data_IF_290443667447
#
_entry.id   IF_290443667447
#
_cell.length_a   1.000
_cell.length_b   1.000
_cell.length_c   1.000
_cell.angle_alpha   90.00
_cell.angle_beta   90.00
_cell.angle_gamma   90.00
#
_symmetry.space_group_name_H-M   'P 1'
#
loop_
_entity.id
_entity.type
_entity.pdbx_description
1 polymer ?
#
# COMPACT_ATOMS: atom_id res chain seq x y z
N UNK A 1 -13.17 -29.33 -27.32
CA UNK A 1 -14.37 -28.84 -26.93
C UNK A 1 -13.67 -27.81 -25.40
N UNK A 2 -12.96 -25.86 -26.05
CA UNK A 2 -12.74 -25.28 -25.31
C UNK A 2 -13.49 -25.05 -24.22
N UNK A 3 -12.69 -25.18 -22.90
CA UNK A 3 -13.34 -24.79 -21.47
C UNK A 3 -12.55 -23.47 -20.52
N UNK A 4 -12.81 -22.21 -20.62
CA UNK A 4 -12.80 -21.08 -20.22
C UNK A 4 -12.63 -21.24 -18.67
N UNK A 5 -11.68 -20.82 -18.16
CA UNK A 5 -11.48 -20.25 -16.96
C UNK A 5 -11.88 -18.91 -16.22
N UNK A 6 -13.05 -18.39 -15.42
CA UNK A 6 -12.82 -17.15 -15.15
C UNK A 6 -12.90 -17.11 -13.23
N UNK A 7 -11.95 -15.96 -13.70
CA UNK A 7 -11.17 -15.54 -12.44
C UNK A 7 -12.09 -13.89 -12.15
N UNK A 8 -13.23 -13.79 -11.12
CA UNK A 8 -14.12 -12.41 -11.30
C UNK A 8 -14.01 -11.65 -9.94
N UNK A 9 -12.86 -10.37 -10.69
CA UNK A 9 -12.81 -9.46 -9.28
C UNK A 9 -14.01 -8.14 -9.51
N UNK A 10 -13.83 -7.50 -8.55
CA UNK A 10 -14.82 -6.17 -8.84
C UNK A 10 -13.79 -4.71 -8.66
N UNK A 11 -13.93 -3.82 -9.73
CA UNK A 11 -13.29 -2.63 -9.77
C UNK A 11 -13.72 -1.70 -8.99
N UNK A 12 -12.70 -1.15 -7.63
CA UNK A 12 -13.51 -0.32 -7.00
C UNK A 12 -13.63 0.79 -7.52
N UNK A 13 -13.10 1.55 -7.82
CA UNK A 13 -13.27 2.96 -8.82
C UNK A 13 -11.96 2.10 -9.87
N UNK A 14 -11.80 2.68 -11.01
CA UNK A 14 -11.32 2.18 -12.08
C UNK A 14 -11.47 3.63 -13.42
N UNK A 15 -10.50 4.48 -13.79
CA UNK A 15 -9.96 4.84 -14.95
C UNK A 15 -9.36 3.63 -15.54
N UNK A 16 -10.87 3.32 -16.87
CA UNK A 16 -9.62 2.47 -17.68
C UNK A 16 -9.21 3.28 -18.81
N UNK A 17 -7.80 2.17 -18.90
CA UNK A 17 -6.40 2.22 -20.23
C UNK A 17 -6.63 1.18 -21.05
N UNK A 18 -7.52 1.23 -21.97
CA UNK A 18 -7.28 0.92 -23.22
C UNK A 18 -5.92 0.97 -24.07
N UNK A 19 -4.90 0.23 -23.78
CA UNK A 19 -4.01 0.70 -24.48
C UNK A 19 -3.92 -0.47 -25.93
N UNK A 20 -4.27 0.07 -26.84
CA UNK A 20 -4.25 -1.07 -28.54
C UNK A 20 -2.67 -0.15 -28.45
N UNK A 21 -1.86 -0.67 -28.65
CA UNK A 21 -0.06 -0.52 -28.47
C UNK A 21 0.69 0.71 -28.14
N UNK A 22 1.53 0.87 -27.60
CA UNK A 22 2.77 1.36 -27.27
C UNK A 22 2.61 2.36 -27.99
N UNK A 23 2.35 3.39 -27.01
CA UNK A 23 2.65 5.02 -27.69
C UNK A 23 2.40 6.40 -27.36
N UNK A 24 1.14 6.11 -26.57
CA UNK A 24 0.06 7.37 -25.87
C UNK A 24 -1.14 6.75 -25.44
N UNK A 25 -1.36 7.33 -24.03
CA UNK A 25 -2.53 7.47 -23.49
C UNK A 25 -4.00 7.88 -23.55
N UNK A 26 -4.33 7.07 -24.55
CA UNK A 26 -5.55 7.64 -25.08
C UNK A 26 -6.72 7.30 -23.67
N UNK A 27 -7.37 7.58 -23.11
CA UNK A 27 -8.34 7.37 -22.37
C UNK A 27 -9.01 7.01 -22.91
N UNK A 28 -9.69 5.95 -23.36
CA UNK A 28 -10.48 5.02 -23.82
C UNK A 28 -12.01 4.53 -23.06
N UNK A 29 -12.02 4.96 -21.85
CA UNK A 29 -13.16 4.54 -21.49
C UNK A 29 -13.12 5.02 -19.84
N UNK A 30 -14.25 5.01 -18.77
CA UNK A 30 -14.45 4.78 -17.47
C UNK A 30 -15.11 3.82 -17.10
N UNK A 31 -14.22 2.45 -16.14
CA UNK A 31 -15.60 1.87 -15.45
C UNK A 31 -15.89 2.50 -14.11
N UNK A 32 -17.31 2.03 -13.88
CA UNK A 32 -17.82 2.49 -13.29
C UNK A 32 -17.60 1.55 -11.36
N UNK A 33 -17.42 2.40 -10.48
CA UNK A 33 -17.29 1.37 -9.25
C UNK A 33 -17.74 0.29 -8.93
N UNK A 34 -17.51 -0.81 -8.22
CA UNK A 34 -18.64 -2.16 -8.86
C UNK A 34 -18.40 -2.80 -9.75
N UNK A 35 -18.14 -2.73 -10.73
CA UNK A 35 -18.03 -3.24 -12.16
C UNK A 35 -17.23 -4.64 -11.74
N UNK A 36 -17.69 -5.26 -12.40
CA UNK A 36 -17.35 -7.12 -12.61
C UNK A 36 -16.31 -7.16 -13.81
N UNK A 37 -15.11 -7.84 -13.60
CA UNK A 37 -14.34 -7.87 -14.46
C UNK A 37 -13.35 -9.27 -14.36
N UNK A 38 -12.90 -9.39 -15.65
CA UNK A 38 -12.03 -10.68 -15.18
C UNK A 38 -10.63 -10.53 -15.70
N UNK A 39 -9.96 -11.21 -14.67
CA UNK A 39 -8.34 -10.93 -14.40
C UNK A 39 -8.44 -11.92 -15.73
N UNK A 40 -7.03 -11.34 -15.87
CA UNK A 40 -6.34 -12.47 -17.03
C UNK A 40 -4.98 -12.11 -17.27
N UNK A 41 -4.45 -11.67 -16.57
CA UNK A 41 -2.97 -11.36 -16.55
C UNK A 41 -2.68 -9.98 -15.75
N UNK A 42 -1.36 -10.10 -15.42
CA UNK A 42 -0.89 -9.26 -14.08
C UNK A 42 0.36 -8.80 -14.74
N UNK A 43 0.79 -7.40 -14.93
CA UNK A 43 2.22 -6.95 -15.28
C UNK A 43 2.51 -5.61 -14.61
N UNK A 44 3.61 -5.25 -14.17
CA UNK A 44 4.26 -3.85 -13.58
C UNK A 44 3.11 -3.39 -12.77
N UNK A 45 2.35 -3.99 -11.57
CA UNK A 45 1.65 -2.83 -10.81
C UNK A 45 -0.15 -3.01 -11.98
N UNK A 46 -0.36 -3.27 -12.83
CA UNK A 46 -1.19 -3.68 -13.48
C UNK A 46 -1.77 -4.42 -13.76
N UNK A 47 -3.18 -5.26 -12.92
CA UNK A 47 -3.79 -6.33 -13.53
C UNK A 47 -4.77 -5.72 -15.19
N UNK A 48 -4.32 -6.96 -16.21
CA UNK A 48 -4.83 -6.90 -17.60
C UNK A 48 -6.59 -7.38 -17.11
N UNK A 49 -7.38 -6.84 -17.24
CA UNK A 49 -8.77 -6.96 -17.00
C UNK A 49 -9.29 -7.52 -18.68
N UNK A 50 -10.36 -8.14 -18.76
CA UNK A 50 -11.72 -8.04 -19.60
C UNK A 50 -12.68 -8.11 -18.80
N UNK A 51 -13.73 -7.30 -19.71
CA UNK A 51 -14.82 -6.66 -19.19
C UNK A 51 -15.79 -7.77 -19.78
N UNK A 52 -17.18 -7.82 -19.57
CA UNK A 52 -18.38 -8.25 -19.99
C UNK A 52 -18.82 -8.45 -21.03
N UNK A 53 -18.34 -7.68 -21.78
CA UNK A 53 -18.31 -7.19 -23.61
C UNK A 53 -17.30 -7.80 -24.17
N UNK A 54 -16.62 -8.08 -23.52
CA UNK A 54 -15.00 -8.99 -24.06
C UNK A 54 -13.96 -7.91 -24.41
N UNK A 55 -14.03 -6.79 -23.71
CA UNK A 55 -12.94 -5.85 -24.12
C UNK A 55 -11.43 -6.15 -22.79
N UNK A 56 -10.76 -5.90 -23.33
CA UNK A 56 -9.37 -5.97 -22.68
C UNK A 56 -8.85 -4.89 -22.25
N UNK A 57 -8.25 -4.69 -21.16
CA UNK A 57 -7.59 -3.71 -20.74
C UNK A 57 -6.70 -3.45 -19.33
N UNK A 58 -6.05 -2.53 -18.95
CA UNK A 58 -5.14 -2.25 -17.77
C UNK A 58 -5.68 -1.97 -16.41
N UNK A 59 -5.87 -2.12 -15.72
CA UNK A 59 -5.95 -1.22 -14.63
C UNK A 59 -5.17 -1.63 -13.04
N UNK A 60 -4.57 -0.37 -12.41
CA UNK A 60 -3.67 -1.02 -11.37
C UNK A 60 -4.28 -1.66 -10.49
N UNK A 61 -3.19 -2.55 -10.11
CA UNK A 61 -3.58 -3.79 -9.26
C UNK A 61 -4.93 -2.98 -8.03
N UNK A 62 -3.90 -2.44 -7.03
CA UNK A 62 -4.83 -1.15 -6.16
C UNK A 62 -6.12 -1.15 -6.08
N UNK A 63 -6.16 -0.78 -7.47
CA UNK A 63 -7.95 -0.57 -7.63
C UNK A 63 -8.73 -2.02 -7.94
N UNK A 64 -8.25 -2.84 -7.99
CA UNK A 64 -8.84 -4.37 -8.14
C UNK A 64 -9.17 -4.94 -6.37
N UNK A 65 -10.24 -5.39 -6.25
CA UNK A 65 -10.49 -6.25 -4.85
C UNK A 65 -11.00 -6.93 -5.76
N UNK A 66 -9.73 -7.92 -5.53
CA UNK A 66 -9.92 -9.81 -5.96
C UNK A 66 -10.42 -10.40 -4.51
N UNK A 67 -11.78 -10.74 -5.34
CA UNK A 67 -12.32 -12.16 -4.67
C UNK A 67 -11.97 -13.10 -4.57
N UNK A 68 -10.72 -13.63 -3.72
CA UNK A 68 -10.64 -15.28 -3.67
C UNK A 68 -12.26 -16.20 -3.22
N UNK A 69 -12.52 -16.43 -4.45
CA UNK A 69 -13.59 -17.46 -4.20
C UNK A 69 -13.55 -18.94 -4.03
N UNK A 70 -12.58 -19.46 -2.75
CA UNK A 70 -11.79 -19.94 -2.31
C UNK A 70 -13.49 -21.22 -1.16
N UNK A 71 -14.39 -20.59 -1.54
CA UNK A 71 -15.45 -21.60 -0.96
C UNK A 71 -15.98 -22.57 -1.82
N UNK A 72 -15.81 -23.99 -1.70
CA UNK A 72 -16.53 -25.01 -2.56
C UNK A 72 -15.10 -25.19 -3.69
N UNK A 73 -14.24 -26.12 -3.35
CA UNK A 73 -13.21 -26.56 -4.37
C UNK A 73 -13.75 -28.68 -3.69
N UNK A 74 -14.28 -29.27 -4.73
CA UNK A 74 -14.50 -30.46 -4.66
C UNK A 74 -12.96 -31.12 -4.74
N UNK A 75 -12.81 -32.08 -3.76
CA UNK A 75 -11.78 -33.00 -3.84
C UNK A 75 -11.29 -33.80 -4.85
N UNK A 76 -11.91 -33.44 -5.96
CA UNK A 76 -11.84 -34.60 -7.30
C UNK A 76 -11.49 -34.37 -8.93
N UNK A 77 -10.64 -32.83 -8.71
CA UNK A 77 -10.32 -32.55 -9.85
C UNK A 77 -8.85 -31.79 -10.28
N UNK A 78 -8.17 -32.74 -10.13
CA UNK A 78 -6.45 -32.04 -10.03
C UNK A 78 -6.59 -32.41 -11.78
N UNK A 79 -6.74 -30.31 -12.26
CA UNK A 79 -6.08 -29.94 -13.11
C UNK A 79 -4.56 -29.65 -12.81
N UNK A 80 -3.58 -29.99 -13.86
CA UNK A 80 -2.22 -30.17 -13.72
C UNK A 80 -2.21 -28.07 -14.52
N UNK A 81 -1.95 -27.22 -13.34
CA UNK A 81 -1.52 -26.02 -14.22
C UNK A 81 -0.53 -26.07 -14.96
N UNK A 82 -0.86 -26.34 -16.70
CA UNK A 82 0.24 -25.57 -17.81
C UNK A 82 0.60 -24.78 -17.35
N UNK A 83 1.93 -24.13 -16.96
CA UNK A 83 2.62 -23.27 -16.56
C UNK A 83 2.72 -22.57 -17.89
N UNK A 84 2.52 -21.63 -17.49
CA UNK A 84 2.18 -20.34 -18.97
C UNK A 84 4.20 -20.08 -19.41
N UNK A 85 4.90 -20.66 -18.57
CA UNK A 85 6.20 -20.82 -18.59
C UNK A 85 6.20 -21.01 -20.47
N UNK A 86 5.16 -21.90 -20.91
CA UNK A 86 5.87 -22.87 -22.54
C UNK A 86 5.27 -21.91 -23.84
N UNK A 87 4.67 -20.82 -23.79
CA UNK A 87 4.75 -19.95 -24.81
C UNK A 87 5.73 -18.83 -24.57
N UNK A 88 6.42 -18.61 -23.62
CA UNK A 88 7.20 -17.00 -23.90
C UNK A 88 8.94 -18.07 -23.87
N UNK A 89 9.12 -19.21 -23.56
CA UNK A 89 10.20 -19.91 -23.85
C UNK A 89 10.98 -19.47 -24.92
N UNK A 90 11.69 -18.14 -25.02
CA UNK A 90 12.57 -17.94 -26.24
C UNK A 90 12.06 -16.77 -27.05
N UNK A 91 11.38 -16.08 -26.51
CA UNK A 91 11.14 -14.31 -26.87
C UNK A 91 12.46 -13.61 -25.71
N UNK A 92 13.45 -13.00 -26.47
CA UNK A 92 13.83 -12.66 -25.62
C UNK A 92 13.47 -11.08 -24.98
N UNK A 93 13.75 -11.12 -23.47
CA UNK A 93 13.26 -10.44 -22.80
C UNK A 93 14.13 -9.03 -22.75
N UNK A 94 13.87 -7.80 -23.93
CA UNK A 94 14.89 -6.93 -23.86
C UNK A 94 14.25 -6.14 -22.47
N UNK A 95 15.89 -5.92 -21.98
CA UNK A 95 15.45 -5.07 -20.56
C UNK A 95 14.45 -3.76 -20.83
N UNK A 96 13.19 -3.74 -19.97
CA UNK A 96 13.01 -2.21 -20.32
C UNK A 96 13.55 -1.42 -19.60
N UNK A 97 14.08 -0.64 -20.50
CA UNK A 97 15.01 0.94 -20.31
C UNK A 97 14.24 1.25 -19.26
N UNK A 98 14.98 1.83 -18.52
CA UNK A 98 14.50 2.39 -16.70
C UNK A 98 13.87 3.83 -17.43
N UNK A 99 12.33 4.05 -16.97
CA UNK A 99 11.91 5.04 -17.40
C UNK A 99 12.56 6.55 -16.93
N UNK A 100 12.73 7.54 -17.86
CA UNK A 100 13.05 8.36 -17.62
C UNK A 100 13.58 9.19 -16.31
N UNK A 101 14.20 9.78 -15.63
CA UNK A 101 14.51 10.01 -14.35
C UNK A 101 13.68 11.36 -13.69
N UNK A 102 12.70 11.12 -13.10
CA UNK A 102 11.20 11.51 -12.62
C UNK A 102 11.82 13.43 -11.96
N UNK A 103 11.50 14.38 -11.85
CA UNK A 103 11.64 15.45 -11.44
C UNK A 103 11.49 15.57 -10.00
N UNK A 104 12.73 16.45 -9.07
CA UNK A 104 12.69 15.90 -8.13
C UNK A 104 11.37 16.17 -6.92
N UNK A 105 10.42 16.92 -7.31
CA UNK A 105 9.30 17.39 -6.76
C UNK A 105 8.22 16.63 -6.88
N UNK A 106 7.95 15.42 -8.16
CA UNK A 106 7.72 14.41 -8.30
C UNK A 106 7.65 13.35 -7.35
N UNK A 107 9.03 12.96 -7.74
CA UNK A 107 9.14 11.96 -5.88
C UNK A 107 9.56 12.36 -4.55
N UNK A 108 9.46 13.67 -4.84
CA UNK A 108 8.96 14.24 -2.71
C UNK A 108 7.36 14.07 -3.19
N UNK A 109 6.49 14.29 -3.74
CA UNK A 109 5.29 14.67 -3.69
C UNK A 109 4.41 13.06 -3.04
N UNK A 110 5.16 12.04 -4.06
CA UNK A 110 5.09 10.34 -4.29
C UNK A 110 5.37 9.93 -3.03
N UNK A 111 6.80 10.58 -2.25
CA UNK A 111 6.91 10.11 -0.87
C UNK A 111 6.48 10.57 0.32
N UNK A 112 5.70 11.94 0.07
CA UNK A 112 4.63 11.95 0.86
C UNK A 112 3.36 11.66 1.06
N UNK A 113 2.96 10.89 -0.12
CA UNK A 113 1.36 10.86 -0.46
C UNK A 113 1.58 9.16 -0.13
N UNK A 114 2.61 8.40 0.18
CA UNK A 114 2.84 6.71 0.09
C UNK A 114 1.88 6.33 1.33
N UNK A 115 1.45 4.99 1.01
CA UNK A 115 0.24 4.58 1.74
C UNK A 115 0.99 4.74 3.28
N UNK A 116 -0.39 4.41 3.96
CA UNK A 116 -0.12 4.00 5.80
C UNK A 116 -1.35 3.34 5.95
N UNK A 117 -1.38 2.78 7.10
CA UNK A 117 -1.92 1.83 7.78
C UNK A 117 -2.88 2.33 8.68
N UNK A 118 -3.84 2.66 8.76
CA UNK A 118 -4.99 3.38 9.83
C UNK A 118 -5.48 1.68 10.39
N UNK A 119 -5.86 1.98 11.79
CA UNK A 119 -6.65 0.90 11.94
C UNK A 119 -7.96 1.58 13.01
N UNK A 120 -9.04 0.83 12.91
CA UNK A 120 -10.31 1.14 13.28
C UNK A 120 -10.49 1.30 14.88
N UNK A 121 -11.02 2.70 15.39
CA UNK A 121 -11.05 2.33 17.25
C UNK A 121 -11.74 1.48 17.77
N UNK A 122 -13.02 1.11 17.08
CA UNK A 122 -14.27 0.21 17.83
C UNK A 122 -13.54 -1.22 17.55
N UNK A 123 -13.29 -1.35 16.10
CA UNK A 123 -13.78 -2.51 15.93
C UNK A 123 -11.99 -3.30 15.62
N UNK A 124 -11.15 -2.51 15.21
CA UNK A 124 -9.36 -2.68 15.13
C UNK A 124 -9.12 -3.08 13.56
N UNK A 125 -10.25 -3.17 12.73
CA UNK A 125 -10.61 -3.47 11.20
C UNK A 125 -9.04 -2.18 10.47
N UNK A 126 -8.44 -3.11 9.74
CA UNK A 126 -7.35 -2.37 8.78
C UNK A 126 -8.23 -1.45 7.69
N UNK A 127 -7.06 -0.30 7.85
CA UNK A 127 -7.65 0.58 6.76
C UNK A 127 -6.47 1.18 5.74
N UNK A 128 -6.15 1.01 4.34
CA UNK A 128 -4.80 1.40 3.86
C UNK A 128 -5.10 2.67 3.41
N UNK A 129 -4.38 3.87 3.74
CA UNK A 129 -4.96 5.24 2.91
C UNK A 129 -3.58 5.82 2.69
N UNK A 130 -3.13 6.96 1.83
CA UNK A 130 -2.54 7.79 1.76
C UNK A 130 -1.89 8.47 3.15
N UNK A 131 -0.20 8.77 3.22
CA UNK A 131 -0.06 8.85 4.30
C UNK A 131 0.08 10.12 4.52
N UNK A 132 -0.32 11.03 3.99
CA UNK A 132 -0.59 12.20 3.74
C UNK A 132 -1.46 13.50 4.48
N UNK A 133 -2.64 11.70 4.82
CA UNK A 133 -3.84 12.46 5.97
C UNK A 133 -3.46 12.86 7.12
N UNK A 134 -4.48 13.53 8.04
CA UNK A 134 -4.12 13.87 8.49
C UNK A 134 -4.41 12.52 9.78
N UNK A 135 -4.11 12.64 11.48
CA UNK A 135 -4.01 11.44 12.22
C UNK A 135 -5.04 10.41 12.08
N UNK A 136 -6.38 10.61 11.49
CA UNK A 136 -7.19 9.54 11.57
C UNK A 136 -8.08 10.18 10.28
N UNK A 137 -8.51 8.96 9.52
CA UNK A 137 -9.57 8.79 8.37
C UNK A 137 -10.74 8.03 8.76
N UNK A 138 -11.84 8.37 8.05
CA UNK A 138 -13.22 7.82 8.48
C UNK A 138 -13.22 6.59 7.44
N UNK A 139 -13.29 5.13 8.00
CA UNK A 139 -13.77 4.19 6.69
C UNK A 139 -14.95 4.23 6.35
N UNK A 140 -15.01 4.64 4.89
CA UNK A 140 -15.95 4.96 4.08
C UNK A 140 -17.23 3.53 4.05
N UNK A 141 -17.14 2.55 4.50
CA UNK A 141 -17.93 1.30 4.60
C UNK A 141 -18.36 1.34 5.89
N UNK A 142 -17.82 1.47 6.87
CA UNK A 142 -18.47 1.65 8.10
C UNK A 142 -18.47 3.22 8.77
N UNK A 143 -18.00 3.93 8.34
CA UNK A 143 -17.79 5.37 8.98
C UNK A 143 -17.16 5.23 10.67
N UNK A 144 -16.39 4.30 10.92
CA UNK A 144 -15.86 4.49 12.17
C UNK A 144 -14.63 5.36 11.62
N UNK A 145 -14.07 5.92 13.07
CA UNK A 145 -12.95 6.79 12.69
C UNK A 145 -11.72 5.81 13.03
N UNK A 146 -10.96 5.89 12.14
CA UNK A 146 -9.90 4.97 11.99
C UNK A 146 -8.29 5.92 12.21
N UNK A 147 -7.70 5.23 13.51
CA UNK A 147 -6.23 6.26 13.37
C UNK A 147 -5.30 5.59 12.77
N UNK A 148 -3.93 6.73 12.54
CA UNK A 148 -3.06 5.92 11.68
C UNK A 148 -2.14 5.12 12.70
N UNK A 149 -1.85 4.47 12.37
CA UNK A 149 -1.10 2.78 13.20
C UNK A 149 0.29 3.72 13.69
N UNK A 150 0.77 3.13 14.67
CA UNK A 150 1.64 3.48 15.45
C UNK A 150 2.25 1.85 16.00
N UNK A 151 3.68 2.03 15.92
CA UNK A 151 4.76 0.62 16.49
C UNK A 151 5.63 1.40 17.76
N UNK A 152 5.50 0.41 18.53
CA UNK A 152 6.78 0.52 19.73
C UNK A 152 7.96 -0.48 19.15
N UNK A 153 9.03 -0.03 19.16
CA UNK A 153 10.33 -0.22 18.81
C UNK A 153 10.99 -0.40 20.33
N UNK A 154 10.70 -0.32 21.47
CA UNK A 154 11.07 -0.29 22.58
C UNK A 154 11.82 -1.83 22.96
N UNK A 155 13.05 -1.82 23.13
CA UNK A 155 13.45 -3.60 23.44
C UNK A 155 12.42 -4.57 24.56
N UNK A 156 12.24 -3.62 25.53
CA UNK A 156 11.74 -4.62 26.62
C UNK A 156 9.94 -4.24 26.69
N UNK A 157 9.54 -3.81 25.40
CA UNK A 157 8.11 -3.39 25.15
C UNK A 157 6.91 -4.88 25.46
N UNK A 158 6.45 -5.02 26.42
CA UNK A 158 5.86 -5.97 26.71
C UNK A 158 4.20 -6.09 26.18
N UNK A 159 4.28 -5.54 24.78
CA UNK A 159 3.30 -5.54 23.97
C UNK A 159 3.65 -6.93 23.29
N UNK A 160 2.51 -8.14 23.22
CA UNK A 160 2.74 -9.02 22.40
C UNK A 160 2.90 -8.87 21.17
N UNK A 161 3.04 -9.22 20.62
CA UNK A 161 3.31 -8.54 18.64
C UNK A 161 2.02 -10.08 18.09
N UNK A 162 0.46 -9.51 18.18
CA UNK A 162 -0.33 -10.38 17.70
C UNK A 162 0.05 -10.66 16.09
N UNK A 163 0.29 -12.08 15.58
CA UNK A 163 0.66 -12.76 14.35
C UNK A 163 1.70 -11.96 13.85
N UNK A 164 2.74 -12.06 14.77
CA UNK A 164 4.04 -11.32 14.87
C UNK A 164 4.46 -10.01 13.85
N UNK A 165 2.47 -9.10 14.10
CA UNK A 165 2.96 -7.73 13.73
C UNK A 165 3.03 -6.91 15.13
N UNK A 166 3.95 -5.36 14.46
CA UNK A 166 3.73 -4.59 16.05
C UNK A 166 2.75 -4.57 16.09
N UNK A 167 2.33 -4.29 17.53
CA UNK A 167 1.17 -3.50 18.38
C UNK A 167 1.17 -2.41 17.63
N UNK A 168 -0.45 -1.85 17.22
CA UNK A 168 -1.21 -0.47 16.88
C UNK A 168 -0.81 -0.06 18.49
N UNK A 169 -0.18 0.89 18.63
CA UNK A 169 -0.37 1.83 19.82
C UNK A 169 -1.33 2.91 19.30
N UNK A 170 -2.68 2.61 20.03
CA UNK A 170 -3.91 3.68 20.12
C UNK A 170 -3.82 4.41 21.37
N UNK A 171 -3.60 5.33 22.14
CA UNK A 171 -4.16 6.93 22.07
C UNK A 171 -3.58 8.22 22.05
N UNK A 172 -3.93 9.36 21.53
CA UNK A 172 -3.53 10.63 21.85
C UNK A 172 -4.60 11.17 23.22
N UNK A 173 -4.00 11.09 24.09
CA UNK A 173 -4.78 11.38 25.20
C UNK A 173 -4.81 13.20 25.40
N UNK A 174 -5.31 13.68 24.44
CA UNK A 174 -5.29 15.01 24.96
C UNK A 174 -6.89 15.17 26.22
N UNK A 175 -5.98 15.06 27.17
CA UNK A 175 -7.30 15.48 28.40
C UNK A 175 -6.74 17.35 28.45
N UNK A 176 -6.18 17.25 27.83
CA UNK A 176 -6.09 19.35 27.94
C UNK A 176 -6.48 19.93 26.59
N UNK A 177 -7.17 20.45 26.23
CA UNK A 177 -7.96 21.07 25.28
C UNK A 177 -7.00 22.23 24.52
N UNK A 178 -5.88 22.62 24.99
CA UNK A 178 -4.47 23.64 24.84
C UNK A 178 -3.40 23.22 24.41
N UNK A 179 -3.05 21.84 24.87
CA UNK A 179 -1.84 21.26 24.13
C UNK A 179 -2.17 20.99 22.59
N UNK A 180 -1.18 21.08 21.69
CA UNK A 180 -1.36 21.48 20.62
C UNK A 180 -1.33 20.04 19.78
N UNK A 181 -0.61 19.43 20.32
CA UNK A 181 -0.51 18.03 19.95
C UNK A 181 -0.13 16.88 21.49
N UNK A 182 -0.97 15.85 22.19
CA UNK A 182 -0.33 15.33 23.25
C UNK A 182 0.09 13.97 22.75
N UNK A 183 1.20 13.63 23.73
CA UNK A 183 2.80 12.75 23.22
C UNK A 183 2.00 11.89 23.03
N UNK A 184 2.49 10.63 21.81
CA UNK A 184 2.39 9.51 21.07
C UNK A 184 2.60 8.73 22.54
N UNK A 185 2.13 7.70 23.57
CA UNK A 185 2.76 7.05 24.30
C UNK A 185 1.89 5.59 23.85
N UNK A 186 3.36 4.57 24.52
CA UNK A 186 3.16 2.82 24.34
C UNK A 186 2.30 2.38 25.25
N UNK A 187 0.75 2.02 25.49
CA UNK A 187 -0.04 1.71 26.56
C UNK A 187 0.60 0.51 27.03
N UNK A 188 1.76 -0.29 26.34
CA UNK A 188 2.26 -1.62 27.12
C UNK A 188 3.21 -0.79 27.86
N UNK A 189 4.32 -0.08 27.50
CA UNK A 189 5.23 0.56 27.90
C UNK A 189 4.71 1.16 29.20
N UNK A 190 3.53 2.09 29.02
CA UNK A 190 3.08 2.34 30.59
C UNK A 190 2.39 1.68 31.41
N UNK A 191 2.57 0.00 31.38
CA UNK A 191 2.68 -0.73 32.50
C UNK A 191 4.04 -0.37 33.55
N UNK A 192 5.05 -0.01 33.00
CA UNK A 192 6.45 -0.12 34.10
C UNK A 192 7.29 1.40 33.98
N UNK A 193 6.77 2.24 33.06
CA UNK A 193 6.63 3.38 33.19
C UNK A 193 6.35 4.31 34.57
N UNK A 194 7.12 5.27 34.61
CA UNK A 194 5.99 6.08 36.04
C UNK A 194 6.42 7.70 35.62
N UNK A 195 5.47 7.38 34.57
CA UNK A 195 5.07 9.07 33.90
C UNK A 195 5.14 9.90 34.50
N UNK A 196 4.99 10.30 35.98
CA UNK A 196 4.54 11.30 36.96
C UNK A 196 5.68 11.62 37.57
N UNK A 197 7.27 10.56 37.13
CA UNK A 197 8.07 10.67 37.81
C UNK A 197 9.40 11.10 36.72
N UNK A 198 8.67 10.41 35.69
CA UNK A 198 9.92 10.95 34.52
C UNK A 198 10.37 12.55 34.04
N UNK A 199 11.40 12.84 34.21
CA UNK A 199 11.68 13.76 33.88
C UNK A 199 11.45 14.25 32.23
N UNK A 200 11.74 15.67 31.78
CA UNK A 200 11.22 16.15 30.22
C UNK A 200 12.05 15.59 29.14
N UNK A 201 13.11 14.92 29.48
CA UNK A 201 13.82 14.65 28.49
C UNK A 201 13.91 13.00 28.31
N UNK A 202 13.71 11.92 29.86
CA UNK A 202 12.89 10.90 29.61
C UNK A 202 12.14 10.54 28.90
N UNK A 203 10.90 11.42 28.81
CA UNK A 203 9.45 11.40 28.08
C UNK A 203 10.20 11.68 26.60
N UNK A 204 10.82 12.84 26.61
CA UNK A 204 11.36 12.94 25.24
C UNK A 204 12.06 11.46 24.52
N UNK A 205 12.95 10.75 25.76
CA UNK A 205 13.43 9.65 25.49
C UNK A 205 12.18 8.86 24.84
N UNK A 206 11.32 8.43 25.58
CA UNK A 206 10.58 7.38 25.33
C UNK A 206 9.42 7.71 24.30
N UNK A 207 9.43 8.77 23.51
CA UNK A 207 9.05 9.21 22.65
C UNK A 207 9.59 8.78 20.93
N UNK A 208 11.00 8.55 21.22
CA UNK A 208 11.91 8.08 20.45
C UNK A 208 10.96 6.23 19.81
N UNK A 209 10.75 5.80 21.00
CA UNK A 209 10.75 4.23 20.91
C UNK A 209 8.88 3.55 20.16
N UNK A 210 8.29 4.86 19.57
CA UNK A 210 6.92 5.40 19.39
C UNK A 210 6.95 5.77 17.89
N UNK A 211 7.05 5.24 16.97
CA UNK A 211 7.04 5.87 15.13
C UNK A 211 5.73 5.40 14.57
N UNK A 212 5.16 5.81 13.75
CA UNK A 212 4.49 5.27 12.53
C UNK A 212 5.18 3.98 12.27
N UNK A 213 3.60 3.09 11.75
CA UNK A 213 3.73 1.64 11.40
C UNK A 213 4.35 1.97 10.02
N UNK A 214 5.03 1.34 9.38
CA UNK A 214 5.73 1.72 8.02
C UNK A 214 5.17 -0.16 7.46
N UNK A 215 4.13 0.19 6.21
CA UNK A 215 3.15 -0.99 5.74
C UNK A 215 4.96 -1.67 5.04
N UNK A 216 5.19 -2.50 4.60
CA UNK A 216 6.52 -3.26 4.00
C UNK A 216 6.36 -2.78 2.36
N UNK A 217 4.94 -2.73 1.51
CA UNK A 217 5.26 -2.19 0.33
C UNK A 217 5.80 -1.15 0.43
N UNK A 218 5.30 -0.19 1.50
CA UNK A 218 5.90 1.46 1.27
C UNK A 218 7.12 1.54 1.84
N UNK A 219 7.41 0.89 2.57
CA UNK A 219 8.77 0.84 2.61
C UNK A 219 10.00 0.26 1.25
N UNK A 220 9.31 -0.50 0.58
CA UNK A 220 10.12 -1.06 -0.24
C UNK A 220 10.01 0.28 -1.59
N UNK A 221 8.85 1.07 -1.23
CA UNK A 221 8.76 1.91 -2.52
C UNK A 221 9.30 2.91 -2.03
N UNK A 222 9.49 3.48 -0.52
CA UNK A 222 10.47 4.46 -0.58
C UNK A 222 11.90 4.12 -0.78
N UNK A 223 12.30 3.17 -0.62
CA UNK A 223 13.99 2.63 -1.23
C UNK A 223 14.21 2.88 -2.72
N UNK A 224 12.75 2.66 -2.99
CA UNK A 224 12.86 3.08 -4.91
C UNK A 224 13.11 4.19 -5.19
N UNK A 225 11.89 5.16 -4.82
CA UNK A 225 11.98 6.34 -4.53
C UNK A 225 13.38 7.13 -4.00
N UNK A 226 14.24 7.10 -2.96
CA UNK A 226 15.27 7.58 -3.05
C UNK A 226 16.52 6.87 -3.66
N UNK A 227 16.22 5.61 -4.64
CA UNK A 227 17.05 5.58 -5.39
C UNK A 227 17.03 6.15 -6.69
N UNK A 228 15.88 6.80 -7.22
CA UNK A 228 15.53 7.21 -8.02
C UNK A 228 15.43 8.94 -8.09
N UNK A 229 15.98 9.44 -6.64
CA UNK A 229 16.20 10.80 -5.81
C UNK A 229 18.05 10.65 -6.36
N UNK A 230 18.61 9.95 -5.97
CA UNK A 230 20.41 10.00 -5.88
C UNK A 230 20.63 9.70 -7.74
N UNK A 231 19.78 8.97 -8.23
CA UNK A 231 20.17 9.65 -10.06
C UNK A 231 19.98 10.93 -10.60
N UNK A 232 18.64 11.28 -10.01
CA UNK A 232 18.44 12.87 -10.49
C UNK A 232 19.74 13.92 -10.01
N UNK A 233 20.28 13.41 -8.67
CA UNK A 233 21.14 14.12 -8.13
C UNK A 233 22.46 13.80 -9.09
N UNK A 234 23.10 12.43 -9.28
CA UNK A 234 24.18 12.53 -10.28
C UNK A 234 24.23 13.09 -11.36
N UNK A 235 22.49 13.11 -11.81
CA UNK A 235 22.59 13.57 -13.37
C UNK A 235 22.65 15.01 -13.48
N UNK A 236 22.22 16.02 -12.60
CA UNK A 236 22.52 17.52 -12.45
C UNK A 236 23.91 17.61 -12.16
N UNK A 237 24.33 16.70 -11.42
CA UNK A 237 26.24 17.00 -11.31
C UNK A 237 26.58 16.59 -12.22
N UNK A 238 26.48 16.32 -13.40
CA UNK A 238 27.18 15.80 -14.74
C UNK A 238 26.66 17.06 -15.49
N UNK A 239 25.45 17.07 -15.83
CA UNK A 239 25.22 18.69 -16.41
C UNK A 239 26.10 19.80 -15.87
N UNK A 240 26.49 20.22 -14.68
CA UNK A 240 26.78 21.18 -14.21
C UNK A 240 28.35 20.98 -14.23
N UNK A 241 29.30 20.14 -14.95
CA UNK A 241 30.46 19.50 -14.74
C UNK A 241 30.83 19.89 -16.48
N UNK A 242 30.17 19.95 -17.33
CA UNK A 242 30.21 20.53 -18.36
C UNK A 242 30.12 22.14 -18.72
#
# INVERSE_FOLDING_TARGET
>A
MNRSLHCFGRVAVAAFFLANGCGSPSSSGSLQPGTEVQLIGEEAGFGKIQTSEGEVGYVPLGMLKQRNTAEAFDADHTHAIVRATDFYDGLPVEPIAPPPPRDRAAIDREQHTLNALFIGEETGREVIAPGNVHYFVVDEETGERCWRSIECIHPDCPGEKKNGRPYYVFFLVAEKPNEEEPPIECNACLRFRDVDRETPLEKTEWSRYVRPYELPETLRRRGELDDERRRFVEELRKTHAD
#
